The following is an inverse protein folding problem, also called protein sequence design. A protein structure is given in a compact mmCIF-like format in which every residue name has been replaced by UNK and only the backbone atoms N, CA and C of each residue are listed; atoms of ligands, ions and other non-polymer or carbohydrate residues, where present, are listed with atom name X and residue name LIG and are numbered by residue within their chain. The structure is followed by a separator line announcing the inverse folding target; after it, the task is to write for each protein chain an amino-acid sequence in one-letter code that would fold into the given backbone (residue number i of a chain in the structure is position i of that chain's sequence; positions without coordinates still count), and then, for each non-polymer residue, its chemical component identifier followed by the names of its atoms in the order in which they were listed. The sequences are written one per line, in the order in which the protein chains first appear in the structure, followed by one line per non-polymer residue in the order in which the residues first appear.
data_IF_639060981481
#
_entry.id   IF_639060981481
#
_cell.length_a   1.000
_cell.length_b   1.000
_cell.length_c   1.000
_cell.angle_alpha   90.00
_cell.angle_beta   90.00
_cell.angle_gamma   90.00
#
_symmetry.space_group_name_H-M   'P 1'
#
loop_
_entity.id
_entity.type
_entity.pdbx_description
1 polymer ?
#
# COMPACT_ATOMS: atom_id res chain seq x y z
N UNK A 1 -3.46 -20.33 11.24
CA UNK A 1 -2.71 -19.68 10.41
C UNK A 1 -2.93 -18.43 10.79
N UNK A 2 -1.99 -17.83 11.19
CA UNK A 2 -2.10 -16.17 11.59
C UNK A 2 -2.80 -15.28 10.54
N UNK A 3 -3.60 -14.09 11.15
CA UNK A 3 -4.25 -13.18 10.61
C UNK A 3 -2.98 -11.92 10.47
N UNK A 4 -2.66 -11.44 9.70
CA UNK A 4 -1.79 -10.28 9.84
C UNK A 4 -2.57 -9.12 9.01
N UNK A 5 -2.64 -8.06 10.16
CA UNK A 5 -3.36 -6.64 9.60
C UNK A 5 -2.39 -5.71 9.73
N UNK A 6 -2.72 -4.70 8.79
CA UNK A 6 -1.40 -3.59 8.73
C UNK A 6 -1.01 -2.60 9.75
N UNK A 7 -2.29 -2.68 10.79
CA UNK A 7 -1.99 -2.19 12.13
C UNK A 7 -1.01 -2.95 12.90
N UNK A 8 -0.55 -4.56 12.77
CA UNK A 8 0.55 -5.30 13.41
C UNK A 8 1.74 -5.08 13.25
N UNK A 9 2.16 -4.01 12.14
CA UNK A 9 3.23 -3.76 11.48
C UNK A 9 3.89 -2.03 11.71
N UNK A 10 4.96 -1.73 11.98
CA UNK A 10 5.50 -0.29 11.72
C UNK A 10 5.00 -0.05 10.50
N UNK A 11 4.22 1.05 10.32
CA UNK A 11 3.90 1.75 8.96
C UNK A 11 4.98 2.91 8.80
N UNK A 12 5.46 3.15 7.68
CA UNK A 12 5.99 3.96 6.82
C UNK A 12 4.95 5.15 6.39
N UNK A 13 4.33 6.16 7.16
CA UNK A 13 3.39 6.57 6.31
C UNK A 13 4.17 8.09 6.34
N UNK A 14 4.34 8.30 5.17
CA UNK A 14 4.47 9.17 4.70
C UNK A 14 3.32 10.08 4.53
N UNK A 15 3.28 11.55 4.37
CA UNK A 15 1.95 12.04 4.13
C UNK A 15 1.43 11.78 2.25
N UNK A 16 0.25 12.38 1.67
CA UNK A 16 0.43 12.11 0.27
C UNK A 16 1.41 12.86 -0.68
N UNK A 17 2.12 11.91 -1.30
CA UNK A 17 3.06 12.74 -2.22
C UNK A 17 2.80 12.42 -3.76
N UNK A 18 3.33 13.17 -4.63
CA UNK A 18 2.94 13.67 -6.08
C UNK A 18 4.84 13.42 -6.57
N UNK A 19 4.88 12.80 -7.55
CA UNK A 19 6.22 12.37 -8.71
C UNK A 19 5.88 12.12 -10.03
N UNK A 20 6.61 12.72 -10.76
CA UNK A 20 6.81 12.83 -12.05
C UNK A 20 6.76 11.10 -12.50
N UNK A 21 6.06 10.48 -13.80
CA UNK A 21 6.47 9.40 -14.25
C UNK A 21 6.73 9.79 -15.92
N UNK A 22 7.36 8.76 -16.12
CA UNK A 22 8.90 8.68 -17.18
C UNK A 22 7.15 9.39 -18.14
N UNK A 23 7.35 10.21 -19.41
CA UNK A 23 6.43 10.40 -20.65
C UNK A 23 5.39 11.50 -20.16
N UNK A 24 5.95 12.00 -19.02
CA UNK A 24 4.96 13.33 -18.46
C UNK A 24 3.59 13.43 -18.03
N UNK A 25 3.38 12.37 -17.31
CA UNK A 25 2.18 12.22 -15.78
C UNK A 25 2.51 12.57 -14.84
N UNK A 26 1.63 12.11 -13.81
CA UNK A 26 1.82 12.47 -12.62
C UNK A 26 1.31 10.66 -11.92
N UNK A 27 2.40 10.29 -10.69
CA UNK A 27 1.51 9.35 -9.97
C UNK A 27 1.34 10.18 -8.20
N UNK A 28 0.82 10.08 -7.98
CA UNK A 28 0.07 10.35 -6.14
C UNK A 28 0.29 9.03 -5.77
N UNK A 29 0.60 8.87 -4.73
CA UNK A 29 0.44 8.04 -3.74
C UNK A 29 0.12 8.83 -2.08
N UNK A 30 -1.05 7.78 -1.68
CA UNK A 30 -1.78 8.15 -0.57
C UNK A 30 -1.78 6.92 0.18
N UNK A 31 -0.98 7.71 1.37
CA UNK A 31 -0.77 6.49 2.34
C UNK A 31 -2.20 5.35 3.14
N UNK A 32 -2.16 4.67 3.40
CA UNK A 32 -3.28 3.98 4.55
C UNK A 32 -3.59 4.38 5.94
N UNK A 33 -4.48 4.75 6.18
CA UNK A 33 -5.18 5.43 7.29
C UNK A 33 -5.97 4.90 8.14
N UNK A 34 -6.32 4.62 9.33
CA UNK A 34 -7.31 4.38 10.38
C UNK A 34 -9.27 4.74 9.14
N UNK A 35 -9.19 5.43 8.39
CA UNK A 35 -9.72 6.01 8.08
C UNK A 35 -10.73 5.52 6.31
N UNK A 36 -9.84 4.43 6.30
CA UNK A 36 -9.48 3.87 4.80
C UNK A 36 -10.78 2.87 4.70
N UNK A 37 -11.53 2.86 3.49
CA UNK A 37 -12.65 1.72 3.42
C UNK A 37 -12.41 0.54 3.83
N UNK A 38 -12.96 -0.26 4.36
CA UNK A 38 -13.04 -1.71 5.00
C UNK A 38 -12.73 -2.44 3.72
N UNK A 39 -13.67 -2.12 2.25
CA UNK A 39 -13.31 -3.04 1.32
C UNK A 39 -11.84 -3.13 0.86
N UNK A 40 -11.50 -1.94 1.06
CA UNK A 40 -9.67 -1.38 0.66
C UNK A 40 -8.83 -2.19 1.13
N UNK A 41 -9.15 -1.79 2.47
CA UNK A 41 -7.72 -2.66 4.02
C UNK A 41 -8.60 -4.08 3.54
N UNK A 42 -9.20 -4.45 3.61
CA UNK A 42 -9.77 -5.98 3.13
C UNK A 42 -8.30 -6.22 1.88
N UNK A 43 -8.29 -5.66 1.23
CA UNK A 43 -7.25 -6.14 0.01
C UNK A 43 -5.91 -5.94 0.56
N UNK A 44 -5.79 -5.03 0.99
CA UNK A 44 -4.31 -4.83 1.27
C UNK A 44 -3.86 -6.41 2.75
N UNK A 45 -4.97 -6.74 3.78
CA UNK A 45 -4.78 -7.54 4.21
C UNK A 45 -4.73 -8.68 3.38
N UNK A 46 -5.66 -8.71 2.65
CA UNK A 46 -5.10 -10.08 1.66
C UNK A 46 -3.57 -10.07 1.01
N UNK A 47 -3.70 -8.99 0.49
CA UNK A 47 -2.21 -8.93 0.10
C UNK A 47 -0.59 -9.10 1.13
N UNK A 48 -0.54 -8.66 2.32
CA UNK A 48 0.21 -9.39 3.29
C UNK A 48 -0.17 -10.38 3.83
N UNK A 49 -1.46 -11.17 3.92
CA UNK A 49 -1.08 -12.84 4.12
C UNK A 49 -0.56 -13.66 3.22
N UNK A 50 -0.71 -13.14 1.96
CA UNK A 50 -0.23 -14.11 0.97
C UNK A 50 0.70 -14.12 0.87
N UNK A 51 1.47 -12.63 0.83
CA UNK A 51 2.78 -12.61 0.32
C UNK A 51 4.03 -13.23 1.46
N UNK A 52 3.21 -12.88 3.15
CA UNK A 52 3.95 -13.46 3.82
C UNK A 52 4.06 -15.13 4.00
N UNK A 53 2.98 -15.43 3.48
CA UNK A 53 2.27 -16.83 3.77
C UNK A 53 3.53 -17.61 2.22
N UNK A 54 3.69 -16.90 1.34
CA UNK A 54 4.84 -17.13 0.42
C UNK A 54 5.84 -17.27 0.59
N UNK A 55 6.50 -16.35 1.33
CA UNK A 55 7.99 -15.83 2.13
C UNK A 55 7.90 -17.26 2.81
N UNK A 56 7.35 -17.58 3.79
CA UNK A 56 7.49 -18.10 4.57
C UNK A 56 7.40 -19.79 4.28
N UNK A 57 6.73 -20.27 3.26
CA UNK A 57 7.06 -21.39 1.86
C UNK A 57 8.50 -21.66 2.09
N UNK A 58 9.05 -20.44 1.13
CA UNK A 58 10.58 -20.46 0.59
C UNK A 58 11.80 -20.54 1.00
N UNK A 59 10.87 -19.94 2.27
CA UNK A 59 12.30 -19.72 3.34
C UNK A 59 11.89 -21.05 4.51
N UNK A 60 11.19 -22.07 4.43
CA UNK A 60 10.50 -22.66 5.26
C UNK A 60 11.68 -23.42 5.58
N UNK A 61 13.40 -23.65 5.54
CA UNK A 61 14.13 -24.06 5.90
C UNK A 61 15.10 -22.84 6.92
N UNK A 62 14.90 -21.89 6.60
CA UNK A 62 15.60 -20.51 7.27
C UNK A 62 15.07 -19.22 8.08
N UNK A 63 13.78 -19.26 8.00
CA UNK A 63 13.06 -17.71 8.38
C UNK A 63 11.49 -18.35 9.18
N UNK A 64 12.19 -17.86 10.47
CA UNK A 64 11.20 -17.07 11.29
C UNK A 64 11.12 -16.00 10.96
N UNK A 65 9.86 -15.61 10.48
CA UNK A 65 9.59 -14.04 10.55
C UNK A 65 9.37 -13.06 11.86
N UNK A 66 10.35 -12.22 11.82
CA UNK A 66 10.33 -11.26 13.28
C UNK A 66 8.47 -11.08 13.26
N UNK A 67 8.51 -10.89 14.52
CA UNK A 67 6.88 -10.77 15.03
C UNK A 67 6.36 -9.37 14.03
N UNK A 68 5.32 -8.86 13.57
CA UNK A 68 5.24 -7.75 12.64
C UNK A 68 5.77 -6.45 13.19
N UNK A 69 5.18 -6.31 14.75
CA UNK A 69 5.93 -4.57 15.20
C UNK A 69 7.46 -4.23 14.87
N UNK A 70 8.01 -5.61 14.21
CA UNK A 70 9.66 -5.44 13.90
C UNK A 70 9.90 -4.79 12.56
N UNK A 71 8.83 -5.49 11.29
CA UNK A 71 9.02 -5.19 10.21
C UNK A 71 8.65 -3.47 9.82
N UNK A 72 8.81 -3.14 9.00
CA UNK A 72 8.48 -1.68 8.31
C UNK A 72 7.61 -2.04 6.68
N UNK A 73 6.09 -1.85 7.19
CA UNK A 73 5.40 -1.65 5.97
C UNK A 73 5.26 -0.44 5.24
N UNK A 74 5.58 -0.13 3.82
CA UNK A 74 5.23 0.63 3.34
C UNK A 74 3.94 0.75 2.50
N UNK A 75 3.02 0.64 2.66
CA UNK A 75 1.77 0.35 1.60
C UNK A 75 0.66 1.96 1.82
N UNK A 76 0.96 2.16 0.05
CA UNK A 76 0.26 3.16 -0.82
C UNK A 76 -1.08 2.57 -1.72
N UNK A 77 -1.94 3.35 -1.63
CA UNK A 77 -3.04 4.03 -2.84
C UNK A 77 -2.30 4.57 -4.04
N UNK A 78 -1.92 3.96 -5.22
CA UNK A 78 -1.50 4.66 -6.31
C UNK A 78 -2.49 5.14 -7.23
N UNK A 79 -2.51 6.52 -7.54
CA UNK A 79 -2.90 6.88 -8.99
C UNK A 79 -2.29 7.81 -9.70
N UNK A 80 -2.18 6.92 -11.27
CA UNK A 80 -1.17 7.57 -12.23
C UNK A 80 -1.90 7.99 -13.34
N UNK A 81 -1.29 9.03 -13.30
CA UNK A 81 -2.15 9.73 -14.89
C UNK A 81 -0.98 9.38 -15.81
N UNK A 82 -1.18 9.07 -16.89
CA UNK A 82 -0.12 8.70 -17.93
C UNK A 82 -0.51 9.97 -19.15
N UNK A 83 0.54 10.49 -20.11
CA UNK A 83 0.23 12.15 -20.59
C UNK A 83 -0.13 11.29 -21.90
N UNK A 84 -0.93 10.00 -22.07
CA UNK A 84 -1.27 9.42 -23.37
C UNK A 84 -2.94 9.95 -23.40
N UNK A 85 -3.30 10.35 -22.27
CA UNK A 85 -5.01 10.41 -22.05
C UNK A 85 -5.82 9.58 -21.32
N UNK A 86 -5.72 8.57 -21.58
CA UNK A 86 -6.34 7.91 -20.73
C UNK A 86 -6.74 7.76 -19.51
N UNK A 87 -7.99 7.00 -19.19
CA UNK A 87 -8.17 6.94 -17.49
C UNK A 87 -7.43 6.68 -16.63
N UNK A 88 -7.20 6.80 -15.73
CA UNK A 88 -6.17 6.73 -14.45
C UNK A 88 -6.52 5.55 -14.04
N UNK A 89 -5.13 4.58 -13.95
CA UNK A 89 -4.98 3.71 -13.20
C UNK A 89 -4.99 3.64 -11.69
N UNK A 90 -4.99 2.99 -10.84
CA UNK A 90 -5.48 3.24 -9.78
C UNK A 90 -4.87 1.80 -8.90
N UNK A 91 -4.03 1.65 -7.96
CA UNK A 91 -3.00 0.35 -7.38
C UNK A 91 -3.31 0.96 -5.62
N UNK A 92 -3.05 -0.42 -5.42
CA UNK A 92 -2.31 -1.10 -4.26
C UNK A 92 -1.34 -1.23 -3.91
N UNK A 93 -0.18 -0.49 -3.50
CA UNK A 93 1.47 -1.29 -3.39
C UNK A 93 2.13 -1.58 -2.14
N UNK A 94 2.56 -2.54 -1.91
CA UNK A 94 2.85 -2.51 -0.36
C UNK A 94 4.47 -3.39 -0.42
N UNK A 95 5.04 -2.95 0.49
CA UNK A 95 6.34 -3.22 0.36
C UNK A 95 6.62 -3.92 1.82
N UNK A 96 7.28 -4.86 2.67
CA UNK A 96 7.53 -4.98 3.70
C UNK A 96 8.96 -5.39 4.27
N UNK A 97 9.36 -4.59 4.82
CA UNK A 97 11.07 -4.58 5.20
C UNK A 97 11.90 -4.97 6.19
N UNK A 98 13.04 -5.40 6.85
CA UNK A 98 13.33 -5.37 7.73
C UNK A 98 14.84 -4.64 8.18
N UNK A 99 14.47 -3.05 8.10
CA UNK A 99 15.29 -2.12 8.19
C UNK A 99 16.00 -2.02 9.53
N UNK A 100 15.41 -2.34 9.95
CA UNK A 100 15.91 -1.99 12.29
C UNK A 100 16.20 -3.35 12.53
N UNK A 101 16.13 -4.27 11.89
CA UNK A 101 17.29 -5.49 12.76
C UNK A 101 18.11 -6.41 11.72
N UNK A 102 19.47 -5.56 11.10
CA UNK A 102 20.65 -6.20 10.89
C UNK A 102 20.94 -7.00 11.56
N UNK A 103 20.57 -7.87 12.50
CA UNK A 103 21.36 -8.91 13.49
C UNK A 103 21.81 -10.53 12.77
N UNK A 104 21.14 -10.67 11.44
CA UNK A 104 21.26 -12.10 11.33
C UNK A 104 20.73 -12.23 9.71
N UNK A 105 21.64 -11.28 9.21
CA UNK A 105 22.44 -11.62 7.54
C UNK A 105 21.01 -12.22 6.58
N UNK A 106 19.81 -12.42 6.44
CA UNK A 106 18.52 -12.26 6.04
C UNK A 106 17.91 -11.29 5.94
N UNK A 107 18.12 -10.38 4.80
CA UNK A 107 17.38 -9.25 4.30
C UNK A 107 15.95 -9.49 3.49
N UNK A 108 14.84 -9.39 4.85
CA UNK A 108 13.54 -9.30 4.30
C UNK A 108 12.91 -8.35 3.52
N UNK A 109 12.78 -8.64 2.43
CA UNK A 109 11.94 -7.85 1.50
C UNK A 109 11.24 -8.31 0.27
N UNK A 110 9.62 -8.11 0.80
CA UNK A 110 8.56 -8.60 0.16
C UNK A 110 7.36 -7.56 -0.64
N UNK A 111 7.98 -7.40 -1.35
CA UNK A 111 6.99 -6.42 -2.40
C UNK A 111 5.76 -7.23 -3.55
N UNK A 112 4.52 -5.93 -3.60
CA UNK A 112 3.28 -6.18 -4.11
C UNK A 112 2.72 -5.22 -5.16
N UNK A 113 2.27 -4.97 -6.13
CA UNK A 113 1.23 -4.47 -6.79
C UNK A 113 0.02 -5.37 -6.73
N UNK A 114 -0.97 -4.98 -5.80
CA UNK A 114 -2.82 -5.05 -6.47
C UNK A 114 -3.44 -4.12 -7.71
N UNK A 115 -3.44 -4.18 -8.36
CA UNK A 115 -4.36 -3.29 -9.37
C UNK A 115 -5.65 -3.54 -9.32
N UNK A 116 -6.23 -2.74 -9.54
CA UNK A 116 -8.00 -2.02 -9.01
C UNK A 116 -8.82 -2.36 -10.21
N UNK A 117 -9.14 -3.35 -10.46
CA UNK A 117 -9.34 -4.09 -11.58
C UNK A 117 -10.86 -3.50 -11.68
N UNK A 118 -11.49 -3.38 -13.24
CA UNK A 118 -12.23 -3.01 -13.88
C UNK A 118 -13.91 -3.56 -13.59
N UNK A 119 -13.33 -4.91 -13.27
CA UNK A 119 -14.51 -6.01 -12.86
C UNK A 119 -15.60 -6.07 -11.90
N UNK A 120 -13.97 -4.78 -10.66
CA UNK A 120 -14.49 -5.04 -9.48
C UNK A 120 -15.18 -3.51 -9.39
N UNK A 121 -16.81 -3.04 -10.01
CA UNK A 121 -17.02 -1.49 -10.27
C UNK A 121 -17.44 -0.97 -8.88
N UNK A 122 -17.99 -1.62 -7.77
CA UNK A 122 -18.27 -0.99 -6.50
C UNK A 122 -17.06 -0.72 -5.27
N UNK A 123 -15.70 -1.52 -5.68
CA UNK A 123 -14.54 -1.53 -5.19
C UNK A 123 -13.97 -0.16 -5.90
N UNK A 124 -14.12 -0.28 -6.83
CA UNK A 124 -13.33 0.28 -8.13
C UNK A 124 -13.84 1.94 -7.76
N UNK A 125 -14.80 1.91 -7.16
CA UNK A 125 -16.10 3.28 -7.45
C UNK A 125 -15.67 3.76 -5.84
N UNK A 126 -15.33 2.88 -4.95
CA UNK A 126 -15.20 3.28 -3.31
C UNK A 126 -13.96 3.91 -3.01
N UNK A 127 -13.02 2.99 -3.91
CA UNK A 127 -11.41 3.38 -3.95
C UNK A 127 -10.93 4.86 -4.90
N UNK A 128 -11.80 5.30 -5.55
CA UNK A 128 -11.67 6.50 -6.46
C UNK A 128 -12.63 7.67 -5.64
N UNK A 129 -13.58 7.32 -4.64
CA UNK A 129 -13.97 8.75 -4.00
C UNK A 129 -13.18 8.49 -2.81
N UNK A 130 -12.46 7.74 -2.37
CA UNK A 130 -11.97 8.14 -0.93
C UNK A 130 -10.85 8.81 -1.67
N UNK A 131 -9.86 8.27 -2.80
CA UNK A 131 -8.77 8.53 -2.63
C UNK A 131 -8.91 10.19 -3.48
N UNK A 132 -10.33 10.62 -4.25
CA UNK A 132 -10.52 11.87 -4.21
C UNK A 132 -10.92 13.17 -3.07
N UNK A 133 -11.10 12.28 -2.28
CA UNK A 133 -11.60 13.12 -0.91
C UNK A 133 -9.98 13.66 0.23
N UNK A 134 -9.06 12.32 0.04
CA UNK A 134 -8.31 12.76 0.39
C UNK A 134 -7.04 13.88 -0.01
N UNK A 135 -7.35 13.57 -1.56
CA UNK A 135 -6.69 14.68 -3.04
C UNK A 135 -7.50 15.95 -1.94
N UNK A 136 -8.77 16.06 -1.83
CA UNK A 136 -9.20 17.06 -1.79
C UNK A 136 -8.91 18.25 -0.37
N UNK A 137 -8.93 17.54 0.38
CA UNK A 137 -8.13 17.89 1.85
C UNK A 137 -7.01 18.36 1.96
N UNK A 138 -5.86 17.75 1.34
CA UNK A 138 -4.62 18.13 0.92
C UNK A 138 -4.52 19.22 0.50
N UNK A 139 -5.11 19.70 -1.22
CA UNK A 139 -5.15 20.18 -2.63
C UNK A 139 -5.77 21.66 -1.66
N UNK A 140 -6.78 21.37 -1.75
CA UNK A 140 -8.18 22.50 -0.98
C UNK A 140 -8.23 22.66 0.69
N UNK A 141 -7.56 22.87 1.54
CA UNK A 141 -7.63 22.62 2.49
C UNK A 141 -8.69 23.82 2.99
N UNK A 142 -9.76 23.55 3.72
CA UNK A 142 -10.85 24.37 4.62
C UNK A 142 -10.02 25.71 5.59
N UNK A 143 -9.93 26.57 5.59
CA UNK A 143 -9.24 27.42 6.36
C UNK A 143 -10.14 27.20 7.84
N UNK A 144 -9.90 26.42 9.04
CA UNK A 144 -10.18 27.02 9.93
C UNK A 144 -10.11 28.30 10.62
N UNK A 145 -11.30 29.27 10.52
CA UNK A 145 -11.51 30.19 11.40
C UNK A 145 -11.94 29.75 12.19
#
# INVERSE_FOLDING_TARGET
MINYEYTDFRMDNDGITFDGVMDGGVLISIPFADDTPKAIKNILYAMIRWNIDEWLRDNANNGYILEPGHLMLNARMQITYDSSGTSPSYCIVMVITDFTEVKNQQEIWIDDTYNIQVETPELRMEFKKYCQQKLNEVLFPIDKN
#
